data_IF_343167572326
#
_entry.id   IF_343167572326
#
_cell.length_a   1.000
_cell.length_b   1.000
_cell.length_c   1.000
_cell.angle_alpha   90.00
_cell.angle_beta   90.00
_cell.angle_gamma   90.00
#
_symmetry.space_group_name_H-M   'P 1'
#
loop_
_entity.id
_entity.type
_entity.pdbx_description
1 polymer ?
#
# COMPACT_ATOMS: atom_id res chain seq x y z
N UNK A 1 -2.36 20.07 -19.73
CA UNK A 1 -1.47 19.05 -19.14
C UNK A 1 -2.75 18.06 -18.62
N UNK A 2 -3.76 18.05 -17.94
CA UNK A 2 -4.99 17.06 -17.68
C UNK A 2 -5.30 16.56 -19.13
N UNK A 3 -5.87 17.20 -20.22
CA UNK A 3 -6.02 16.14 -21.48
C UNK A 3 -4.95 15.55 -21.84
N UNK A 4 -3.47 15.17 -21.82
CA UNK A 4 -2.97 14.37 -21.86
C UNK A 4 -2.81 13.21 -20.67
N UNK A 5 -3.35 13.84 -19.31
CA UNK A 5 -3.76 12.87 -18.69
C UNK A 5 -4.66 11.80 -18.51
N UNK A 6 -5.56 12.62 -18.98
CA UNK A 6 -7.21 12.02 -19.54
C UNK A 6 -6.99 11.12 -20.80
N UNK A 7 -6.24 11.61 -21.86
CA UNK A 7 -6.13 11.04 -22.82
C UNK A 7 -5.84 9.26 -22.80
N UNK A 8 -4.08 9.51 -22.11
CA UNK A 8 -3.64 8.37 -21.50
C UNK A 8 -4.59 7.40 -21.20
N UNK A 9 -5.55 8.08 -20.30
CA UNK A 9 -6.44 6.81 -19.71
C UNK A 9 -7.46 6.43 -20.54
N UNK A 10 -8.23 7.42 -21.13
CA UNK A 10 -8.85 6.75 -22.18
C UNK A 10 -8.30 5.87 -22.98
N UNK A 11 -6.91 5.78 -23.50
CA UNK A 11 -6.37 5.07 -24.29
C UNK A 11 -5.48 3.90 -24.24
N UNK A 12 -6.11 3.71 -22.82
CA UNK A 12 -5.67 2.53 -22.24
C UNK A 12 -7.03 1.64 -22.33
N UNK A 13 -6.83 0.79 -23.74
CA UNK A 13 -7.72 0.01 -24.35
C UNK A 13 -8.56 -0.98 -22.98
N UNK A 14 -10.03 -0.81 -22.84
CA UNK A 14 -11.28 -1.73 -22.63
C UNK A 14 -10.37 -2.82 -22.06
N UNK A 15 -9.84 -3.20 -21.13
CA UNK A 15 -10.10 -4.95 -20.88
C UNK A 15 -11.00 -5.85 -20.36
N UNK A 16 -11.19 -6.43 -22.04
CA UNK A 16 -12.38 -7.16 -21.89
C UNK A 16 -12.58 -6.99 -20.67
N UNK A 17 -14.67 -7.24 -20.30
CA UNK A 17 -15.09 -7.83 -19.42
C UNK A 17 -14.75 -9.54 -19.02
N UNK A 18 -14.26 -10.33 -20.68
CA UNK A 18 -14.35 -11.34 -20.22
C UNK A 18 -12.95 -11.69 -19.62
N UNK A 19 -12.30 -11.37 -19.02
CA UNK A 19 -10.90 -11.85 -18.63
C UNK A 19 -11.14 -12.47 -17.29
N UNK A 20 -11.91 -13.55 -17.33
CA UNK A 20 -11.98 -14.91 -16.69
C UNK A 20 -10.78 -15.34 -16.05
N UNK A 21 -9.66 -14.61 -15.87
CA UNK A 21 -8.30 -15.07 -15.07
C UNK A 21 -9.10 -14.93 -13.46
N UNK A 22 -8.40 -15.90 -12.53
CA UNK A 22 -8.75 -16.21 -11.13
C UNK A 22 -8.23 -15.04 -10.83
N UNK A 23 -7.65 -13.91 -11.34
CA UNK A 23 -6.33 -12.30 -10.88
C UNK A 23 -6.84 -11.89 -10.04
N UNK A 24 -6.02 -10.99 -8.81
CA UNK A 24 -6.16 -9.51 -8.87
C UNK A 24 -6.29 -8.69 -10.42
N UNK A 25 -7.19 -7.81 -10.11
CA UNK A 25 -7.05 -6.44 -11.27
C UNK A 25 -7.59 -5.52 -10.79
N UNK A 26 -7.21 -4.50 -11.73
CA UNK A 26 -8.25 -3.00 -11.78
C UNK A 26 -8.87 -2.91 -13.26
N UNK A 27 -10.19 -2.78 -13.43
CA UNK A 27 -10.80 -2.16 -14.11
C UNK A 27 -11.50 -0.56 -14.69
N UNK A 28 -10.88 0.00 -15.11
CA UNK A 28 -11.50 1.53 -15.42
C UNK A 28 -12.62 1.97 -15.83
N UNK A 29 -13.95 1.81 -15.24
CA UNK A 29 -15.49 1.54 -15.80
C UNK A 29 -15.97 2.91 -16.45
N UNK A 30 -16.25 2.60 -16.88
CA UNK A 30 -16.90 3.92 -17.94
C UNK A 30 -16.98 5.32 -17.77
N UNK A 31 -16.58 6.38 -18.15
CA UNK A 31 -16.90 7.82 -17.79
C UNK A 31 -18.36 7.88 -17.88
N UNK A 32 -18.74 8.14 -16.88
CA UNK A 32 -19.65 8.61 -16.65
C UNK A 32 -20.07 10.26 -17.25
N UNK A 33 -20.75 10.51 -18.29
CA UNK A 33 -21.15 11.71 -17.93
C UNK A 33 -22.16 12.33 -17.26
N UNK A 34 -21.67 13.36 -17.19
CA UNK A 34 -22.74 13.95 -15.87
C UNK A 34 -23.13 15.46 -16.22
N UNK A 35 -23.96 16.21 -16.56
CA UNK A 35 -24.02 17.18 -16.88
C UNK A 35 -24.73 18.46 -15.48
N UNK A 36 -23.58 18.59 -15.20
CA UNK A 36 -23.54 19.39 -14.11
C UNK A 36 -23.92 21.29 -14.30
N UNK A 37 -23.97 22.09 -13.24
CA UNK A 37 -23.73 23.82 -13.32
C UNK A 37 -22.33 24.03 -13.36
N UNK A 38 -21.99 24.27 -15.10
CA UNK A 38 -20.38 24.11 -15.23
C UNK A 38 -20.01 23.28 -16.52
N UNK A 39 -20.63 22.41 -17.02
CA UNK A 39 -20.08 21.59 -18.11
C UNK A 39 -20.50 20.54 -18.00
N UNK A 40 -19.91 19.14 -18.95
CA UNK A 40 -19.77 17.98 -18.80
C UNK A 40 -18.84 17.22 -17.44
N UNK A 41 -19.12 16.83 -16.35
CA UNK A 41 -18.44 15.68 -15.26
C UNK A 41 -18.28 14.59 -15.95
N UNK A 42 -16.98 14.40 -16.82
CA UNK A 42 -16.46 13.13 -16.70
C UNK A 42 -16.39 12.48 -15.63
N UNK A 43 -16.65 11.40 -15.27
CA UNK A 43 -16.84 10.46 -13.82
C UNK A 43 -16.25 9.02 -14.21
N UNK A 44 -15.23 8.84 -14.43
CA UNK A 44 -14.59 6.84 -13.91
C UNK A 44 -14.37 6.85 -13.09
N UNK A 45 -14.15 5.45 -12.55
CA UNK A 45 -13.93 4.94 -11.24
C UNK A 45 -12.64 3.24 -11.81
N UNK A 46 -11.77 3.68 -10.62
CA UNK A 46 -10.86 1.99 -11.07
C UNK A 46 -11.37 1.29 -9.80
N UNK A 47 -12.12 0.33 -10.53
CA UNK A 47 -12.78 -0.97 -9.86
C UNK A 47 -11.48 -2.08 -9.65
N UNK A 48 -11.25 -1.98 -8.12
CA UNK A 48 -10.46 -2.98 -8.18
C UNK A 48 -10.60 -4.26 -7.62
N UNK A 49 -10.55 -5.31 -8.19
CA UNK A 49 -11.20 -6.91 -7.40
C UNK A 49 -9.80 -7.73 -7.59
N UNK A 50 -9.89 -8.29 -6.01
CA UNK A 50 -9.41 -9.65 -5.48
C UNK A 50 -10.21 -10.44 -5.81
N UNK A 51 -10.07 -11.25 -6.28
CA UNK A 51 -11.11 -13.13 -6.59
C UNK A 51 -10.96 -13.55 -5.40
N UNK A 52 -9.92 -13.83 -4.58
CA UNK A 52 -9.32 -14.11 -3.37
C UNK A 52 -8.52 -13.32 -2.39
N UNK A 53 -8.84 -12.99 -1.43
CA UNK A 53 -8.07 -12.86 -0.26
C UNK A 53 -8.64 -13.92 1.08
N UNK A 54 -7.07 -14.89 1.18
CA UNK A 54 -7.91 -15.74 2.51
C UNK A 54 -8.95 -16.67 2.18
N UNK A 55 -10.04 -16.41 0.76
CA UNK A 55 -10.94 -16.98 0.85
C UNK A 55 -11.88 -16.45 0.28
N UNK A 56 -12.16 -15.15 0.74
CA UNK A 56 -13.14 -14.33 0.53
C UNK A 56 -12.80 -13.16 -0.45
N UNK A 57 -13.52 -12.51 -1.47
CA UNK A 57 -13.98 -11.57 -2.99
C UNK A 57 -13.51 -10.40 -1.87
N UNK A 58 -12.82 -9.55 -2.29
CA UNK A 58 -13.08 -8.18 -1.86
C UNK A 58 -13.00 -7.13 -3.10
N UNK A 59 -13.76 -5.97 -3.07
CA UNK A 59 -14.21 -5.02 -4.31
C UNK A 59 -14.06 -3.73 -4.04
N UNK A 60 -13.39 -2.69 -4.45
CA UNK A 60 -13.41 -1.69 -4.18
C UNK A 60 -13.48 -0.63 -5.42
N UNK A 61 -14.21 0.66 -4.98
CA UNK A 61 -13.91 1.54 -6.51
C UNK A 61 -13.44 2.82 -5.75
N UNK A 62 -12.78 3.68 -6.54
CA UNK A 62 -12.09 4.86 -6.21
C UNK A 62 -12.14 5.76 -7.60
N UNK A 63 -13.01 6.73 -7.44
CA UNK A 63 -13.03 7.61 -8.38
C UNK A 63 -11.79 8.34 -9.16
N UNK A 64 -11.55 8.12 -10.19
CA UNK A 64 -10.94 9.03 -11.06
C UNK A 64 -10.57 10.17 -10.28
N UNK A 65 -11.31 11.09 -10.10
CA UNK A 65 -11.06 12.62 -9.33
C UNK A 65 -10.03 12.63 -8.51
N UNK A 66 -10.34 11.52 -7.68
CA UNK A 66 -9.35 11.10 -6.44
C UNK A 66 -7.91 10.86 -6.78
N UNK A 67 -7.49 9.57 -7.53
CA UNK A 67 -6.60 9.56 -8.16
C UNK A 67 -6.00 10.83 -8.68
N UNK A 68 -6.71 11.57 -9.59
CA UNK A 68 -5.73 12.72 -10.81
C UNK A 68 -5.45 13.92 -9.17
N UNK A 69 -6.08 14.19 -8.22
CA UNK A 69 -6.05 15.03 -7.26
C UNK A 69 -4.70 14.37 -6.27
N UNK A 70 -4.47 13.05 -6.43
CA UNK A 70 -3.50 12.63 -5.53
C UNK A 70 -2.56 12.58 -6.58
N UNK A 71 -2.29 12.90 -8.01
CA UNK A 71 -1.50 12.68 -9.11
C UNK A 71 -0.79 14.06 -8.87
N UNK A 72 -1.63 15.22 -9.14
CA UNK A 72 -1.17 16.77 -8.55
C UNK A 72 -0.89 17.00 -7.11
N UNK A 73 -0.49 15.95 -6.41
CA UNK A 73 0.27 16.44 -4.82
C UNK A 73 1.62 16.49 -5.67
N UNK A 74 2.26 17.67 -4.58
CA UNK A 74 3.86 18.14 -4.59
C UNK A 74 4.77 16.46 -4.13
N UNK A 75 5.32 15.93 -4.93
CA UNK A 75 6.74 15.14 -4.12
C UNK A 75 7.62 15.96 -3.76
N UNK A 76 7.56 16.32 -2.59
CA UNK A 76 9.09 16.51 -2.12
C UNK A 76 9.34 16.04 -1.43
N UNK A 77 10.32 14.63 -2.00
CA UNK A 77 11.95 14.50 -1.51
C UNK A 77 12.82 15.56 -2.13
N UNK A 78 13.75 15.76 -0.56
CA UNK A 78 14.56 16.22 -0.92
C UNK A 78 15.90 15.38 -1.64
N UNK A 79 16.70 16.12 -2.09
CA UNK A 79 18.33 15.18 -3.04
C UNK A 79 18.56 14.35 -1.23
N UNK A 80 18.33 12.73 -1.33
CA UNK A 80 19.08 12.48 -0.28
C UNK A 80 18.37 12.00 0.89
N UNK A 81 16.82 12.64 0.65
CA UNK A 81 16.02 12.78 2.07
C UNK A 81 14.72 11.81 1.61
N UNK A 82 15.27 10.48 2.12
CA UNK A 82 14.67 9.09 2.70
C UNK A 82 13.33 9.30 3.12
N UNK A 83 11.83 10.32 3.10
CA UNK A 83 11.24 10.75 4.56
C UNK A 83 9.86 10.48 3.51
N UNK A 84 10.06 8.95 3.24
CA UNK A 84 8.67 8.15 2.59
C UNK A 84 7.18 8.15 3.55
N UNK A 85 7.49 8.60 5.02
CA UNK A 85 6.47 8.83 5.90
C UNK A 85 5.10 9.86 5.56
N UNK A 86 6.13 10.97 4.76
CA UNK A 86 5.71 12.21 4.41
C UNK A 86 3.92 11.75 3.27
N UNK A 87 4.00 10.69 2.54
CA UNK A 87 3.10 10.25 2.01
C UNK A 87 2.30 8.96 2.52
N UNK A 88 2.75 8.73 4.09
CA UNK A 88 1.60 7.89 4.46
C UNK A 88 0.59 8.80 4.67
N UNK A 89 -0.89 8.23 4.34
CA UNK A 89 -1.95 9.19 4.65
C UNK A 89 -3.22 7.83 5.03
N UNK A 90 -3.07 7.52 6.34
CA UNK A 90 -4.12 6.85 7.47
C UNK A 90 -5.71 7.35 6.96
N UNK A 91 -5.74 8.35 7.38
CA UNK A 91 -6.95 9.20 7.27
C UNK A 91 -7.72 9.30 6.19
N UNK A 92 -6.92 8.87 4.81
CA UNK A 92 -7.56 8.62 3.82
C UNK A 92 -9.15 7.90 3.82
N UNK A 93 -10.05 8.47 3.31
CA UNK A 93 -11.74 7.85 3.48
C UNK A 93 -11.41 6.48 2.89
N UNK A 94 -10.69 6.29 1.43
CA UNK A 94 -10.92 5.18 1.00
C UNK A 94 -10.37 3.92 1.78
N UNK A 95 -8.75 4.82 2.45
CA UNK A 95 -7.94 3.64 3.15
C UNK A 95 -9.02 3.38 4.35
N UNK A 96 -9.54 3.98 5.06
CA UNK A 96 -10.68 3.69 6.05
C UNK A 96 -11.88 2.96 5.66
N UNK A 97 -12.09 3.30 4.44
CA UNK A 97 -13.41 2.48 3.89
C UNK A 97 -13.09 0.93 3.51
N UNK A 98 -11.89 0.56 3.00
CA UNK A 98 -11.00 -0.82 2.82
C UNK A 98 -10.53 -1.44 4.12
N UNK A 99 -10.28 -0.82 5.14
CA UNK A 99 -9.91 -1.13 6.18
C UNK A 99 -10.92 -1.24 7.44
N UNK A 100 -12.03 -0.92 7.04
CA UNK A 100 -13.66 -0.91 7.74
C UNK A 100 -13.96 -3.00 6.92
N UNK A 101 -13.90 -2.39 6.13
CA UNK A 101 -14.33 -3.73 5.07
C UNK A 101 -13.57 -5.17 5.78
N UNK A 102 -12.28 -5.20 5.42
CA UNK A 102 -11.39 -5.98 6.18
C UNK A 102 -11.71 -6.28 7.15
N UNK A 103 -11.55 -5.27 8.38
CA UNK A 103 -11.57 -6.04 9.78
C UNK A 103 -13.08 -6.53 10.43
N UNK A 104 -14.05 -5.82 9.27
CA UNK A 104 -15.31 -6.49 9.52
C UNK A 104 -15.75 -8.04 8.88
N UNK A 105 -14.63 -8.20 7.89
CA UNK A 105 -14.92 -9.58 7.51
C UNK A 105 -14.04 -10.66 8.17
N UNK A 106 -13.22 -10.35 8.71
CA UNK A 106 -12.04 -11.40 9.22
C UNK A 106 -12.08 -11.08 10.80
N UNK A 107 -12.84 -10.33 11.17
CA UNK A 107 -12.12 -9.73 12.65
C UNK A 107 -13.30 -9.50 13.62
N UNK A 108 -14.26 -9.88 12.87
CA UNK A 108 -15.98 -9.02 13.32
C UNK A 108 -15.66 -7.43 14.24
N UNK A 109 -15.12 -7.02 13.16
CA UNK A 109 -14.76 -5.16 13.74
C UNK A 109 -13.78 -5.47 15.16
N UNK A 110 -13.06 -6.40 15.44
CA UNK A 110 -12.20 -6.04 17.00
C UNK A 110 -11.19 -6.77 16.17
N UNK A 111 -10.17 -5.80 16.53
CA UNK A 111 -9.08 -5.87 16.41
C UNK A 111 -7.69 -6.40 17.85
N UNK A 112 -8.03 -5.79 18.92
CA UNK A 112 -7.96 -6.39 19.91
C UNK A 112 -7.39 -7.44 20.89
N UNK A 113 -6.10 -8.07 20.36
CA UNK A 113 -5.40 -9.25 20.92
C UNK A 113 -5.41 -10.30 19.56
N UNK A 114 -5.75 -9.18 18.44
CA UNK A 114 -5.24 -10.37 17.18
C UNK A 114 -4.35 -9.24 16.29
N UNK A 115 -3.47 -8.02 17.03
CA UNK A 115 -3.29 -7.44 16.39
C UNK A 115 -1.71 -7.80 15.06
N UNK A 116 -1.34 -9.21 15.60
CA UNK A 116 -0.29 -9.59 14.57
C UNK A 116 -1.27 -10.27 13.35
N UNK A 117 -2.19 -11.01 13.25
CA UNK A 117 -3.70 -11.29 12.28
C UNK A 117 -3.58 -10.83 11.65
N UNK A 118 -4.18 -9.56 12.51
CA UNK A 118 -4.67 -8.00 11.10
C UNK A 118 -3.61 -7.74 10.69
N UNK A 119 -2.64 -7.71 11.22
CA UNK A 119 -0.98 -6.99 10.18
C UNK A 119 -0.90 -7.75 9.20
N UNK A 120 -0.99 -9.26 9.43
CA UNK A 120 -0.81 -10.21 8.57
C UNK A 120 -1.83 -10.21 7.21
N UNK A 121 -3.07 -10.17 7.56
CA UNK A 121 -4.05 -9.78 7.31
C UNK A 121 -3.49 -8.72 5.81
N UNK A 122 -2.92 -7.55 6.35
CA UNK A 122 -3.03 -6.37 4.75
C UNK A 122 -1.59 -6.87 4.47
N UNK A 123 -0.72 -7.73 5.11
CA UNK A 123 0.61 -8.30 4.36
C UNK A 123 0.21 -9.01 3.32
N UNK A 124 -1.26 -9.80 3.71
CA UNK A 124 -1.29 -11.01 2.19
C UNK A 124 -2.14 -10.05 1.53
N UNK A 125 -2.98 -8.88 1.93
CA UNK A 125 -3.84 -7.92 0.54
C UNK A 125 -2.47 -7.24 -0.21
N UNK A 126 -1.15 -6.66 0.56
CA UNK A 126 -0.28 -5.98 -0.34
C UNK A 126 0.48 -7.00 -1.55
N UNK A 127 0.92 -8.53 -0.45
CA UNK A 127 1.09 -9.37 -2.04
C UNK A 127 0.40 -9.64 -3.38
N UNK A 128 -1.04 -8.93 -2.85
CA UNK A 128 -1.75 -9.20 -4.10
C UNK A 128 -1.26 -8.23 -5.17
N UNK A 129 -0.59 -7.42 -5.07
CA UNK A 129 -0.30 -6.05 -5.70
C UNK A 129 1.16 -6.51 -6.89
N UNK A 130 1.24 -6.34 -7.60
CA UNK A 130 2.33 -6.65 -8.11
C UNK A 130 3.95 -5.71 -7.98
N UNK A 131 4.91 -6.61 -7.84
CA UNK A 131 5.77 -5.35 -7.61
C UNK A 131 6.12 -4.53 -9.28
N UNK A 132 6.13 -3.45 -9.09
CA UNK A 132 6.92 -2.71 -9.93
C UNK A 132 8.34 -2.15 -9.92
N UNK A 133 9.36 -2.51 -10.80
CA UNK A 133 10.67 -2.37 -11.09
C UNK A 133 10.53 -0.95 -11.92
N UNK A 134 11.01 0.20 -10.87
CA UNK A 134 10.87 2.05 -11.22
C UNK A 134 11.83 2.24 -10.34
N UNK A 135 12.34 3.18 -11.08
CA UNK A 135 13.17 4.08 -10.10
C UNK A 135 12.29 4.73 -9.06
N UNK A 136 13.00 5.25 -8.00
CA UNK A 136 12.39 5.40 -6.71
C UNK A 136 12.28 6.81 -6.73
N UNK A 137 12.88 7.77 -6.98
CA UNK A 137 12.45 9.10 -7.50
C UNK A 137 10.67 9.57 -7.29
N UNK A 138 10.15 8.55 -8.10
CA UNK A 138 8.61 9.50 -7.49
C UNK A 138 7.89 8.20 -6.64
N UNK A 139 7.46 8.74 -5.60
CA UNK A 139 7.07 7.53 -4.71
C UNK A 139 5.59 7.82 -4.40
N UNK A 140 4.74 6.91 -4.71
CA UNK A 140 3.14 6.87 -5.34
C UNK A 140 2.65 7.01 -3.59
N UNK A 141 1.55 8.16 -3.95
CA UNK A 141 0.52 7.49 -2.27
C UNK A 141 0.02 6.65 -2.25
N UNK A 142 -0.84 6.15 -1.24
CA UNK A 142 -1.55 4.87 -1.10
C UNK A 142 -2.32 4.68 -2.65
N UNK A 143 -3.20 6.31 -2.71
CA UNK A 143 -4.39 5.70 -3.51
C UNK A 143 -3.42 6.16 -4.94
N UNK A 144 -2.43 6.13 -5.28
CA UNK A 144 -1.87 6.03 -6.40
C UNK A 144 -1.72 4.03 -7.16
N UNK A 145 -1.46 3.82 -5.67
CA UNK A 145 -0.77 2.33 -5.78
C UNK A 145 -2.14 1.51 -5.62
N UNK A 146 -3.17 2.19 -5.09
CA UNK A 146 -4.27 1.29 -5.20
C UNK A 146 -4.88 1.27 -6.51
N UNK A 147 -4.98 2.53 -6.91
CA UNK A 147 -5.70 3.16 -8.87
C UNK A 147 -4.62 2.21 -9.55
N UNK A 148 -3.51 2.53 -9.63
CA UNK A 148 -3.04 1.61 -10.63
C UNK A 148 -2.52 0.20 -10.22
N UNK A 149 -3.14 -0.45 -9.14
CA UNK A 149 -2.39 -1.62 -8.84
C UNK A 149 -1.34 -2.33 -8.82
N UNK A 150 -0.16 -1.36 -8.63
CA UNK A 150 1.62 -1.56 -8.54
C UNK A 150 2.34 -0.64 -7.69
N UNK A 151 3.12 -1.51 -7.04
CA UNK A 151 4.08 -0.57 -6.57
C UNK A 151 5.71 -1.45 -6.06
N UNK A 152 6.67 -0.30 -6.10
CA UNK A 152 7.60 -0.80 -5.74
C UNK A 152 8.19 -0.95 -3.98
N UNK A 153 9.49 -1.53 -3.54
CA UNK A 153 9.60 -1.46 -2.17
C UNK A 153 9.59 -0.50 -1.34
N UNK A 154 9.15 0.87 -2.08
CA UNK A 154 8.84 1.78 -1.07
C UNK A 154 7.28 2.06 -1.43
N UNK A 155 6.49 1.92 -2.34
CA UNK A 155 5.44 2.23 -2.05
C UNK A 155 4.25 1.43 -1.29
N UNK A 156 5.02 -0.12 -1.09
CA UNK A 156 3.81 -0.91 -1.05
C UNK A 156 4.26 -0.71 1.05
N UNK A 157 5.22 -0.65 1.17
CA UNK A 157 5.58 0.14 3.06
C UNK A 157 4.67 0.93 3.26
N UNK A 158 4.75 1.64 2.06
CA UNK A 158 3.84 3.50 2.35
C UNK A 158 2.17 2.85 2.32
N UNK A 159 1.62 2.04 1.69
CA UNK A 159 0.39 1.74 1.88
C UNK A 159 0.08 0.96 2.47
N UNK A 160 0.77 0.10 2.91
CA UNK A 160 1.03 -1.34 4.03
C UNK A 160 0.94 -0.27 5.24
N UNK A 161 1.93 1.19 5.84
CA UNK A 161 1.93 1.61 6.93
C UNK A 161 0.62 2.94 7.04
N UNK A 162 0.11 3.21 5.99
CA UNK A 162 -1.13 3.90 5.95
C UNK A 162 -2.66 2.61 6.46
N UNK A 163 -2.51 1.47 6.09
CA UNK A 163 -3.93 0.60 6.34
C UNK A 163 -3.63 -0.01 7.67
N UNK A 164 -2.29 -0.08 8.10
CA UNK A 164 -2.14 -0.55 9.36
C UNK A 164 -2.44 0.80 10.61
N UNK A 165 -1.56 1.77 10.39
CA UNK A 165 -2.00 3.27 11.36
C UNK A 165 -3.15 3.67 11.32
N UNK A 166 -3.80 3.76 10.38
CA UNK A 166 -5.33 3.68 10.22
C UNK A 166 -6.15 2.80 10.85
N UNK A 167 -6.28 1.42 11.72
CA UNK A 167 -6.58 0.22 12.62
C UNK A 167 -5.82 0.69 13.76
N UNK A 168 -4.58 1.88 14.24
CA UNK A 168 -4.17 1.41 15.43
C UNK A 168 -2.89 1.10 15.63
N UNK A 169 -2.06 -0.14 14.56
CA UNK A 169 -0.89 -0.63 14.31
C UNK A 169 0.36 0.02 14.23
N UNK A 170 0.67 0.16 15.08
CA UNK A 170 2.13 1.50 14.71
C UNK A 170 2.88 0.63 13.76
N UNK A 171 3.07 1.61 13.22
CA UNK A 171 4.44 0.85 11.65
C UNK A 171 5.94 1.90 11.77
N UNK A 172 6.64 1.62 11.04
CA UNK A 172 7.79 2.50 10.65
C UNK A 172 7.89 2.20 8.88
N UNK A 173 8.88 3.06 8.28
CA UNK A 173 9.50 2.62 7.54
C UNK A 173 10.87 1.85 7.71
N UNK A 174 11.24 0.76 7.21
CA UNK A 174 12.76 0.35 7.28
C UNK A 174 13.12 0.20 6.16
N UNK A 175 14.49 0.78 6.12
CA UNK A 175 14.95 0.27 4.94
C UNK A 175 17.16 -0.25 4.94
N UNK A 176 17.05 -0.69 3.96
CA UNK A 176 18.01 -1.54 3.39
C UNK A 176 18.93 -0.50 2.46
N UNK A 177 20.36 -0.81 2.13
CA UNK A 177 20.71 -0.34 0.98
C UNK A 177 20.49 0.32 -0.15
N UNK A 178 19.56 -1.14 -0.68
CA UNK A 178 18.74 -0.48 -2.02
C UNK A 178 17.92 -1.06 -1.46
N UNK A 179 16.95 -1.07 -0.90
CA UNK A 179 15.34 -1.84 -0.03
C UNK A 179 14.78 -0.85 0.45
N UNK A 180 13.36 -1.57 1.12
CA UNK A 180 12.66 -0.59 1.70
C UNK A 180 11.64 -1.88 2.22
N UNK A 181 11.68 -2.15 3.73
CA UNK A 181 10.70 -2.99 4.45
C UNK A 181 9.86 -2.01 5.60
N UNK A 182 8.31 -2.59 5.46
CA UNK A 182 7.47 -2.15 7.07
C UNK A 182 8.15 -2.81 7.77
N UNK A 183 8.39 -2.13 8.73
CA UNK A 183 8.27 -2.63 10.16
C UNK A 183 6.94 -2.11 11.09
N UNK A 184 6.72 -3.33 11.80
CA UNK A 184 5.04 -3.40 12.49
C UNK A 184 5.36 -4.01 13.63
N UNK A 185 4.93 -3.10 14.65
CA UNK A 185 4.96 -3.29 15.92
C UNK A 185 3.53 -3.90 16.47
N UNK A 186 3.53 -5.52 16.25
CA UNK A 186 2.72 -6.34 17.09
C UNK A 186 3.43 -7.27 18.29
N UNK A 187 2.35 -7.50 18.90
CA UNK A 187 2.91 -9.07 19.61
C UNK A 187 3.94 -9.68 19.22
N UNK A 188 4.65 -10.43 20.12
CA UNK A 188 5.43 -11.52 19.77
C UNK A 188 6.88 -11.81 19.15
N UNK A 189 7.45 -12.73 18.74
CA UNK A 189 9.11 -12.50 18.23
C UNK A 189 9.33 -12.41 16.31
N UNK A 190 10.31 -12.22 16.33
CA UNK A 190 10.23 -12.27 14.38
C UNK A 190 11.42 -11.35 14.75
N UNK A 191 11.62 -11.32 13.19
CA UNK A 191 13.17 -10.54 12.93
C UNK A 191 12.40 -9.05 12.89
N UNK A 192 13.53 -8.20 13.12
CA UNK A 192 13.39 -6.80 13.18
C UNK A 192 14.45 -5.54 13.77
N UNK A 193 13.72 -4.71 14.59
CA UNK A 193 14.24 -3.36 14.63
C UNK A 193 13.96 -3.23 15.81
N UNK A 194 14.99 -2.92 17.20
CA UNK A 194 14.10 -2.71 18.14
C UNK A 194 14.49 -0.64 18.75
N UNK A 195 13.36 -0.66 18.78
CA UNK A 195 13.16 0.86 19.08
C UNK A 195 12.22 1.40 20.16
N UNK A 196 13.13 2.36 21.18
CA UNK A 196 12.58 2.46 22.74
C UNK A 196 11.71 1.72 23.22
N UNK A 197 12.35 0.35 23.29
CA UNK A 197 12.02 -1.19 23.92
C UNK A 197 11.40 -1.46 22.82
N UNK A 198 10.45 -1.20 21.81
CA UNK A 198 9.15 -1.81 21.23
C UNK A 198 10.49 -2.54 19.99
N UNK A 199 9.59 -3.86 19.90
CA UNK A 199 10.15 -4.48 18.28
C UNK A 199 9.42 -4.35 17.14
N UNK A 200 9.98 -3.89 16.29
CA UNK A 200 9.25 -3.56 14.68
C UNK A 200 9.64 -5.00 14.32
N UNK A 201 9.03 -5.85 13.91
CA UNK A 201 8.85 -6.86 13.27
C UNK A 201 8.99 -6.61 11.77
N UNK A 202 10.08 -7.25 10.84
CA UNK A 202 9.65 -7.00 9.20
C UNK A 202 8.37 -7.14 8.90
N UNK A 203 7.75 -6.54 7.86
CA UNK A 203 7.03 -7.26 6.65
C UNK A 203 7.35 -6.70 5.33
N UNK A 204 8.04 -7.89 5.02
CA UNK A 204 8.55 -8.03 3.60
C UNK A 204 7.42 -7.81 2.54
N UNK A 205 6.91 -6.66 2.28
CA UNK A 205 5.93 -6.53 1.30
C UNK A 205 5.89 -6.72 -0.34
N UNK A 206 6.88 -6.55 -0.54
CA UNK A 206 7.09 -6.94 -1.98
C UNK A 206 6.82 -8.43 -2.64
N UNK A 207 5.97 -8.57 -3.28
CA UNK A 207 5.33 -9.53 -3.62
C UNK A 207 6.34 -10.16 -5.20
N UNK A 208 6.08 -11.22 -5.75
CA UNK A 208 6.57 -11.31 -7.16
C UNK A 208 6.24 -10.62 -8.21
N UNK A 209 7.05 -10.46 -9.29
CA UNK A 209 6.76 -9.82 -10.76
C UNK A 209 5.27 -10.21 -10.93
N UNK A 210 4.97 -11.56 -10.71
CA UNK A 210 4.00 -12.32 -11.05
C UNK A 210 2.49 -12.68 -10.32
N UNK A 211 1.59 -11.70 -10.82
CA UNK A 211 0.56 -12.18 -9.72
C UNK A 211 0.35 -13.88 -9.51
N UNK A 212 0.66 -14.59 -10.15
CA UNK A 212 0.66 -16.29 -10.21
C UNK A 212 1.00 -17.14 -9.57
N UNK A 213 2.23 -15.59 -8.37
CA UNK A 213 3.32 -16.40 -7.41
C UNK A 213 3.16 -15.75 -6.22
N UNK A 214 1.95 -15.78 -5.55
CA UNK A 214 2.19 -15.08 -4.64
C UNK A 214 3.33 -15.27 -3.58
N UNK A 215 4.06 -14.60 -2.49
CA UNK A 215 4.82 -15.05 -1.48
C UNK A 215 3.85 -15.02 -0.56
N UNK A 216 4.54 -15.74 0.21
CA UNK A 216 3.66 -16.79 1.67
C UNK A 216 4.61 -15.88 2.96
N UNK A 217 5.41 -14.70 2.73
CA UNK A 217 6.03 -14.02 3.77
C UNK A 217 5.13 -13.88 5.01
N UNK A 218 5.57 -14.00 6.27
CA UNK A 218 5.16 -13.60 7.66
C UNK A 218 5.61 -12.60 7.97
N UNK A 219 4.93 -12.02 8.84
CA UNK A 219 5.70 -11.05 9.68
C UNK A 219 6.31 -11.24 10.42
N UNK A 220 7.66 -10.98 10.44
CA UNK A 220 8.89 -11.30 11.59
C UNK A 220 9.88 -12.33 10.72
N UNK A 221 9.56 -12.86 9.22
CA UNK A 221 10.07 -13.61 8.31
C UNK A 221 10.43 -12.88 7.27
N UNK A 222 12.22 -13.01 6.85
CA UNK A 222 12.69 -12.11 5.90
C UNK A 222 13.93 -12.92 5.54
N UNK A 223 14.54 -13.14 4.22
CA UNK A 223 15.59 -13.79 3.66
C UNK A 223 16.73 -12.12 3.44
N UNK A 224 16.06 -11.54 4.14
CA UNK A 224 16.89 -10.27 3.44
C UNK A 224 18.17 -10.17 5.10
N UNK A 225 19.26 -9.86 4.41
CA UNK A 225 20.56 -8.84 5.43
C UNK A 225 20.17 -8.08 6.34
N UNK A 226 20.24 -7.96 7.49
CA UNK A 226 19.35 -7.17 8.45
C UNK A 226 20.73 -6.37 9.33
N UNK A 227 21.70 -7.19 8.81
CA UNK A 227 22.72 -6.20 9.20
C UNK A 227 22.76 -4.68 9.28
N UNK A 228 22.66 -4.13 7.93
CA UNK A 228 22.11 -2.61 7.73
C UNK A 228 20.96 -2.37 7.93
N UNK A 229 19.95 -2.82 8.83
CA UNK A 229 18.55 -2.34 8.86
C UNK A 229 18.50 -1.01 9.40
N UNK A 230 18.29 -0.12 9.02
CA UNK A 230 18.15 0.98 9.51
C UNK A 230 16.39 1.54 9.83
N UNK A 231 15.77 2.22 11.30
CA UNK A 231 14.52 2.99 11.01
C UNK A 231 15.11 4.25 10.38
N UNK A 232 14.58 4.04 8.56
CA UNK A 232 14.93 5.33 8.19
C UNK A 232 13.88 6.56 8.58
N UNK A 233 12.52 6.24 8.86
CA UNK A 233 11.42 7.07 8.88
C UNK A 233 10.13 6.85 10.01
N UNK A 234 10.05 6.98 10.75
CA UNK A 234 8.54 7.26 11.45
C UNK A 234 8.18 8.55 11.74
N UNK A 235 6.99 8.34 12.66
CA UNK A 235 6.19 9.66 12.84
C UNK A 235 6.98 10.61 14.05
N UNK A 236 8.05 10.22 14.13
CA UNK A 236 8.67 10.85 15.35
C UNK A 236 9.92 11.26 14.44
N UNK A 237 10.41 11.16 13.09
CA UNK A 237 11.46 11.65 12.35
C UNK A 237 12.51 11.02 11.58
N UNK A 238 13.77 11.10 10.69
CA UNK A 238 14.40 10.18 10.64
C UNK A 238 15.75 10.40 11.34
N UNK A 239 16.05 8.75 11.00
CA UNK A 239 17.32 7.84 11.19
C UNK A 239 17.47 7.68 12.82
N UNK A 240 17.57 6.46 13.05
CA UNK A 240 17.42 5.81 13.88
C UNK A 240 18.44 4.57 13.61
N UNK A 241 19.56 4.57 14.16
CA UNK A 241 20.42 3.37 14.17
C UNK A 241 19.89 2.26 15.30
N UNK A 242 19.90 1.18 15.18
CA UNK A 242 19.25 -0.03 15.59
C UNK A 242 19.62 0.25 16.90
N UNK A 243 19.13 -0.19 18.01
CA UNK A 243 19.77 0.35 19.79
C UNK A 243 20.94 -1.37 19.40
N UNK A 244 21.94 -1.29 20.28
CA UNK A 244 22.91 -2.34 20.45
C UNK A 244 21.86 -3.62 21.11
N UNK A 245 22.04 -4.53 20.37
CA UNK A 245 20.98 -5.83 21.36
C UNK A 245 22.06 -6.21 22.79
N UNK A 246 21.41 -5.71 23.67
CA UNK A 246 21.98 -5.78 25.03
C UNK A 246 21.48 -7.68 25.44
#
# INVERSE_FOLDING_TARGET
>A
MLWGIVKNLLERKEIPIEDRTNRPKVVVDRVIARKGKGGLKYLSEFNVYIPSLRGEELMFAIPSTTYIAYKAKPRKLHNGDCNYWNFVTPKDRYIDEIMTELMQTYFDGKISGNEKEAAQLVLDFLHQIPYEDRDLLYVKYPIETLCEFGGNCVDLPVLGASMLANIGIETCILGLRDHALLGIAVPGEGSGVRYKGRLYQVGETTGTFMPSKPVDDRIGETEEDLSTLEIIDSKYGRKIIKEPDH
#
